data_IF_014891059719
#
_entry.id   IF_014891059719
#
_cell.length_a   1.000
_cell.length_b   1.000
_cell.length_c   1.000
_cell.angle_alpha   90.00
_cell.angle_beta   90.00
_cell.angle_gamma   90.00
#
_symmetry.space_group_name_H-M   'P 1'
#
loop_
_entity.id
_entity.type
_entity.pdbx_description
1 polymer ?
#
# COMPACT_ATOMS: atom_id res chain seq x y z
N UNK A 1 -13.79 -27.44 -5.23
CA UNK A 1 -13.61 -26.38 -6.11
C UNK A 1 -12.77 -25.53 -5.10
N UNK A 2 -11.46 -24.81 -5.78
CA UNK A 2 -10.92 -23.78 -4.29
C UNK A 2 -11.76 -22.78 -4.56
N UNK A 3 -12.17 -22.33 -3.27
CA UNK A 3 -12.58 -20.97 -3.13
C UNK A 3 -11.58 -20.16 -3.68
N UNK A 4 -11.80 -18.68 -4.07
CA UNK A 4 -11.14 -17.64 -4.75
C UNK A 4 -10.08 -17.13 -3.47
N UNK A 5 -10.00 -17.27 -2.36
CA UNK A 5 -9.47 -17.37 -1.31
C UNK A 5 -8.08 -17.68 -1.30
N UNK A 6 -8.48 -19.17 -1.88
CA UNK A 6 -7.46 -20.15 -1.68
C UNK A 6 -6.69 -19.88 -3.11
N UNK A 7 -6.83 -19.05 -3.93
CA UNK A 7 -5.92 -18.73 -5.20
C UNK A 7 -5.09 -17.37 -4.94
N UNK A 8 -5.45 -16.23 -3.78
CA UNK A 8 -4.26 -15.66 -3.87
C UNK A 8 -3.23 -15.66 -3.60
N UNK A 9 -2.23 -15.05 -3.83
CA UNK A 9 -0.84 -15.33 -3.83
C UNK A 9 0.34 -13.83 -3.36
N UNK A 10 0.42 -13.81 -2.53
CA UNK A 10 1.33 -12.94 -1.79
C UNK A 10 2.89 -13.00 -2.38
N UNK A 11 3.25 -12.28 -3.01
CA UNK A 11 4.59 -12.35 -3.87
C UNK A 11 5.32 -11.16 -4.33
N UNK A 12 6.11 -11.21 -4.86
CA UNK A 12 7.19 -10.20 -5.37
C UNK A 12 6.52 -9.86 -6.56
N UNK A 13 6.25 -8.13 -6.37
CA UNK A 13 6.22 -7.91 -7.92
C UNK A 13 7.06 -8.06 -8.95
N UNK A 14 6.45 -8.37 -10.23
CA UNK A 14 6.88 -8.38 -11.46
C UNK A 14 7.13 -6.83 -12.48
N UNK A 15 7.42 -7.05 -13.57
CA UNK A 15 7.42 -5.96 -14.43
C UNK A 15 6.31 -6.13 -14.89
N UNK A 16 5.33 -7.28 -15.55
CA UNK A 16 4.60 -7.83 -16.05
C UNK A 16 3.36 -6.76 -14.86
N UNK A 17 3.63 -6.75 -13.49
CA UNK A 17 2.62 -5.95 -12.70
C UNK A 17 2.41 -4.44 -12.63
N UNK A 18 3.61 -3.91 -13.41
CA UNK A 18 3.79 -2.29 -13.03
C UNK A 18 2.33 -1.71 -13.80
N UNK A 19 2.06 -2.40 -15.07
CA UNK A 19 0.60 -1.64 -15.19
C UNK A 19 -0.81 -1.90 -14.89
N UNK A 20 -0.97 -2.45 -13.72
CA UNK A 20 -1.88 -2.66 -12.81
C UNK A 20 -1.89 -1.76 -11.62
N UNK A 21 -0.44 -2.04 -11.05
CA UNK A 21 0.21 -1.51 -9.66
C UNK A 21 0.14 0.71 -10.10
N UNK A 22 -0.09 0.59 -11.52
CA UNK A 22 -0.27 2.03 -11.64
C UNK A 22 -1.36 2.29 -11.66
N UNK A 23 -2.13 1.66 -12.52
CA UNK A 23 -4.04 2.03 -12.16
C UNK A 23 -4.30 1.87 -10.69
N UNK A 24 -3.44 0.94 -10.06
CA UNK A 24 -4.49 0.65 -8.55
C UNK A 24 -4.25 2.06 -7.68
N UNK A 25 -2.87 2.70 -7.65
CA UNK A 25 -2.27 3.88 -7.12
C UNK A 25 -3.06 5.43 -7.92
N UNK A 26 -3.09 4.70 -8.65
CA UNK A 26 -3.78 6.19 -9.85
C UNK A 26 -5.38 6.09 -9.25
N UNK A 27 -6.17 5.14 -8.95
CA UNK A 27 -7.76 5.10 -8.62
C UNK A 27 -7.65 5.11 -7.05
N UNK A 28 -6.83 4.59 -6.36
CA UNK A 28 -6.75 4.79 -5.28
C UNK A 28 -6.47 6.43 -4.56
N UNK A 29 -6.06 6.78 -5.06
CA UNK A 29 -5.67 8.69 -5.15
C UNK A 29 -6.61 9.58 -5.33
N UNK A 30 -7.19 9.36 -6.32
CA UNK A 30 -8.20 9.94 -6.80
C UNK A 30 -10.28 10.09 -6.24
N UNK A 31 -9.47 8.76 -5.65
CA UNK A 31 -10.77 8.21 -4.25
C UNK A 31 -10.34 8.81 -3.05
N UNK A 32 -9.49 8.58 -2.37
CA UNK A 32 -9.20 8.72 -1.30
C UNK A 32 -8.62 9.92 -0.82
N UNK A 33 -8.00 10.91 -1.49
CA UNK A 33 -7.46 11.98 -1.78
C UNK A 33 -8.43 13.69 -2.45
N UNK A 34 -10.00 13.45 -2.63
CA UNK A 34 -10.81 14.19 -3.46
C UNK A 34 -11.23 14.34 -1.96
N UNK A 35 -11.57 16.12 -2.58
CA UNK A 35 -11.68 16.88 -0.93
C UNK A 35 -10.69 17.31 -0.77
N UNK A 36 -9.16 16.49 -0.60
CA UNK A 36 -7.91 16.71 0.54
C UNK A 36 -6.83 17.26 -0.21
N UNK A 37 -6.60 16.95 -1.60
CA UNK A 37 -6.12 17.54 -2.36
C UNK A 37 -6.79 18.13 -3.26
N UNK A 38 -5.82 18.74 -4.21
CA UNK A 38 -6.57 19.56 -5.22
C UNK A 38 -7.03 18.60 -6.55
N UNK A 39 -7.91 19.03 -7.13
CA UNK A 39 -9.22 18.31 -7.90
C UNK A 39 -8.38 18.23 -9.45
N UNK A 40 -7.98 19.76 -9.76
CA UNK A 40 -7.44 19.83 -10.80
C UNK A 40 -6.08 18.58 -10.80
N UNK A 41 -5.57 18.63 -10.06
CA UNK A 41 -3.91 17.50 -9.92
C UNK A 41 -4.39 16.31 -9.51
N UNK A 42 -5.43 15.51 -8.69
CA UNK A 42 -5.90 14.36 -9.31
C UNK A 42 -6.71 14.26 -10.50
N UNK A 43 -7.30 14.82 -11.30
CA UNK A 43 -8.12 14.78 -12.37
C UNK A 43 -6.70 14.80 -13.59
N UNK A 44 -6.01 15.46 -13.33
CA UNK A 44 -4.62 14.75 -14.56
C UNK A 44 -4.14 13.74 -14.08
N UNK A 45 -3.78 13.22 -13.09
CA UNK A 45 -3.29 11.53 -12.68
C UNK A 45 -4.01 11.01 -13.95
N UNK A 46 -2.38 10.35 -14.36
CA UNK A 46 -3.14 8.85 -15.48
C UNK A 46 -2.24 7.18 -15.32
N UNK A 47 -2.77 6.69 -15.29
CA UNK A 47 -2.01 5.11 -15.26
C UNK A 47 -0.35 4.92 -16.18
N UNK A 48 -0.67 6.33 -17.79
CA UNK A 48 0.15 6.10 -18.61
C UNK A 48 1.22 6.64 -17.91
N UNK A 49 1.25 8.48 -17.41
CA UNK A 49 2.10 8.83 -16.75
C UNK A 49 2.98 8.10 -15.43
N UNK A 50 2.24 7.60 -14.93
CA UNK A 50 2.24 6.68 -13.45
C UNK A 50 3.54 5.89 -14.01
N UNK A 51 3.56 5.00 -15.00
CA UNK A 51 3.55 3.95 -15.69
C UNK A 51 5.41 4.14 -15.10
N UNK A 52 6.02 5.04 -15.66
CA UNK A 52 7.80 5.21 -15.94
C UNK A 52 8.57 5.10 -14.30
N UNK A 53 7.20 5.63 -13.41
CA UNK A 53 7.76 6.10 -12.49
C UNK A 53 7.73 4.07 -11.39
N UNK A 54 6.56 4.19 -11.24
CA UNK A 54 6.56 2.35 -10.93
C UNK A 54 7.50 1.61 -11.25
N UNK A 55 7.92 1.79 -12.90
CA UNK A 55 8.72 0.76 -13.82
C UNK A 55 10.14 0.82 -12.50
N UNK A 56 10.41 1.63 -12.20
CA UNK A 56 11.58 1.95 -11.82
C UNK A 56 11.62 1.47 -10.15
N UNK A 57 10.30 1.11 -9.21
CA UNK A 57 10.26 1.16 -8.37
C UNK A 57 9.53 -0.33 -7.88
N UNK A 58 8.75 -0.90 -8.54
CA UNK A 58 7.81 -2.29 -8.45
C UNK A 58 9.28 -3.37 -7.90
N UNK A 59 10.13 -3.30 -8.08
CA UNK A 59 11.41 -4.27 -7.58
C UNK A 59 11.08 -4.35 -5.89
N UNK A 60 10.93 -3.57 -5.33
CA UNK A 60 10.51 -3.15 -4.23
C UNK A 60 9.02 -3.29 -3.04
N UNK A 61 8.41 -3.40 -4.16
CA UNK A 61 6.98 -4.20 -4.06
C UNK A 61 6.57 -5.73 -3.53
N UNK A 62 5.43 -5.88 -3.18
CA UNK A 62 4.91 -6.81 -2.89
C UNK A 62 3.42 -6.69 -2.96
N UNK A 63 3.32 -7.86 -3.83
CA UNK A 63 1.62 -8.11 -4.57
C UNK A 63 0.87 -9.41 -3.83
N UNK A 64 -0.88 -8.41 -3.90
CA UNK A 64 -1.32 -9.50 -3.76
C UNK A 64 -2.13 -10.05 -5.29
N UNK A 65 -1.98 -11.59 -5.87
CA UNK A 65 -2.27 -11.56 -6.75
C UNK A 65 -3.49 -12.83 -7.02
N UNK A 66 -4.17 -12.82 -8.00
CA UNK A 66 -5.53 -13.81 -8.41
C UNK A 66 -5.11 -13.91 -9.31
N UNK A 67 -3.80 -15.22 -10.01
CA UNK A 67 -3.59 -15.82 -11.07
C UNK A 67 -2.70 -14.11 -11.48
N UNK A 68 -3.19 -13.56 -12.89
CA UNK A 68 -2.42 -12.45 -13.17
C UNK A 68 -3.23 -11.44 -12.94
N UNK A 69 -4.37 -10.92 -12.67
CA UNK A 69 -4.89 -9.86 -11.71
C UNK A 69 -4.04 -9.58 -10.38
N UNK A 70 -3.54 -8.26 -10.77
CA UNK A 70 -3.00 -7.67 -9.08
C UNK A 70 -4.05 -6.89 -8.05
N UNK A 71 -4.55 -7.42 -7.37
CA UNK A 71 -5.59 -7.07 -6.12
C UNK A 71 -5.36 -5.34 -5.28
N UNK A 72 -3.64 -5.99 -5.01
CA UNK A 72 -3.21 -5.03 -4.16
C UNK A 72 -1.80 -5.08 -4.02
N UNK A 73 -1.01 -3.99 -3.52
CA UNK A 73 0.32 -3.93 -3.52
C UNK A 73 0.50 -3.06 -2.02
N UNK A 74 2.09 -3.81 -1.89
CA UNK A 74 2.23 -3.09 -0.60
C UNK A 74 3.71 -2.35 -0.85
N UNK A 75 4.16 -1.58 -0.58
CA UNK A 75 5.65 -0.91 -0.30
C UNK A 75 6.37 -1.23 0.72
N UNK A 76 7.41 -2.04 1.43
CA UNK A 76 8.00 -2.17 2.61
C UNK A 76 9.47 -2.01 2.61
N UNK A 77 9.73 -0.91 3.45
CA UNK A 77 11.04 -0.37 3.47
C UNK A 77 11.84 -0.80 4.83
N UNK A 78 13.29 -1.10 5.13
CA UNK A 78 13.79 -0.91 6.22
C UNK A 78 14.49 0.34 6.32
N UNK A 79 14.23 0.71 7.58
CA UNK A 79 14.76 2.30 7.77
C UNK A 79 15.67 2.17 9.24
N UNK A 80 16.27 3.48 9.09
CA UNK A 80 17.27 3.49 10.59
C UNK A 80 16.73 4.78 11.01
N UNK A 81 15.73 5.06 12.02
CA UNK A 81 15.17 6.36 12.66
C UNK A 81 14.85 5.67 14.27
N UNK A 82 14.96 6.79 15.08
CA UNK A 82 15.15 6.85 16.64
C UNK A 82 13.68 6.30 17.14
N UNK A 83 12.68 6.32 15.93
CA UNK A 83 11.60 5.97 16.95
C UNK A 83 10.63 4.33 15.61
N UNK A 84 11.29 3.98 15.20
CA UNK A 84 10.76 2.87 13.84
C UNK A 84 12.43 2.43 13.16
N UNK A 85 12.07 1.19 13.45
CA UNK A 85 12.95 0.66 12.38
C UNK A 85 12.76 0.16 11.19
N UNK A 86 11.64 -0.02 10.75
CA UNK A 86 10.78 -0.26 8.88
C UNK A 86 9.69 0.53 9.08
N UNK A 87 9.14 0.54 7.87
CA UNK A 87 7.98 0.89 7.29
C UNK A 87 7.46 0.34 6.41
N UNK A 88 5.87 0.59 6.27
CA UNK A 88 4.86 -0.04 5.45
C UNK A 88 4.93 1.75 4.36
N UNK A 89 6.00 1.95 3.28
CA UNK A 89 5.67 3.29 2.49
C UNK A 89 4.27 3.43 1.70
N UNK A 90 3.91 2.33 1.45
CA UNK A 90 2.23 2.37 0.74
C UNK A 90 1.87 1.19 1.16
N UNK A 91 0.53 0.94 0.88
CA UNK A 91 -0.37 -0.49 0.79
C UNK A 91 -1.47 0.35 0.36
N UNK A 92 -1.65 -0.29 -1.03
CA UNK A 92 -3.04 -0.06 -1.96
C UNK A 92 -3.30 -1.52 -2.48
N UNK A 93 -5.37 -1.45 -2.26
CA UNK A 93 -6.11 -2.26 -2.93
C UNK A 93 -6.51 -1.74 -3.57
N UNK A 94 -7.31 -2.83 -4.55
CA UNK A 94 -8.10 -2.39 -5.91
C UNK A 94 -9.20 -1.99 -5.02
N UNK A 95 -10.02 -0.81 -5.83
CA UNK A 95 -11.29 -0.46 -4.87
C UNK A 95 -12.29 -1.82 -5.35
N UNK A 96 -12.43 -2.11 -6.06
CA UNK A 96 -13.64 -3.72 -6.32
C UNK A 96 -13.20 -4.96 -5.57
N UNK A 97 -12.27 -4.67 -4.69
CA UNK A 97 -11.67 -5.85 -4.24
C UNK A 97 -11.39 -5.44 -2.67
N UNK A 98 -12.05 -3.84 -2.24
CA UNK A 98 -11.47 -3.43 -0.83
C UNK A 98 -12.89 -4.84 0.04
N UNK A 99 -12.77 -4.12 1.37
CA UNK A 99 -12.89 -4.92 2.08
C UNK A 99 -13.27 -7.04 2.09
N UNK A 100 -12.32 -7.16 1.39
CA UNK A 100 -12.13 -8.55 1.48
C UNK A 100 -10.95 -8.98 1.92
N UNK A 101 -10.31 -8.25 2.61
CA UNK A 101 -9.38 -8.62 2.95
C UNK A 101 -7.88 -8.35 2.83
N UNK A 102 -7.70 -8.05 1.32
CA UNK A 102 -6.07 -8.20 0.65
C UNK A 102 -5.80 -7.39 1.15
N UNK A 103 -6.06 -5.78 2.39
CA UNK A 103 -4.89 -4.97 2.79
C UNK A 103 -4.73 -5.83 3.82
N UNK A 104 -5.43 -6.66 4.59
CA UNK A 104 -4.85 -7.07 6.52
C UNK A 104 -4.04 -8.36 5.17
N UNK A 105 -4.50 -8.90 4.12
CA UNK A 105 -3.01 -9.98 4.16
C UNK A 105 -1.80 -9.15 3.97
N UNK A 106 -1.52 -8.40 3.27
CA UNK A 106 -0.60 -7.61 2.78
C UNK A 106 0.01 -6.40 4.11
N UNK A 107 -0.69 -6.32 4.73
CA UNK A 107 0.13 -5.77 6.23
C UNK A 107 0.36 -6.88 6.88
N UNK A 108 -0.17 -7.93 7.34
CA UNK A 108 0.30 -8.92 7.62
C UNK A 108 1.40 -9.75 7.29
N UNK A 109 1.45 -9.79 6.01
CA UNK A 109 3.01 -10.15 5.00
C UNK A 109 4.05 -9.18 5.34
N UNK A 110 3.53 -8.18 5.89
CA UNK A 110 4.71 -7.09 6.24
C UNK A 110 5.15 -7.06 7.07
N UNK A 111 4.29 -7.43 8.36
CA UNK A 111 4.45 -7.58 9.36
C UNK A 111 5.20 -8.64 9.97
N UNK A 112 4.78 -9.71 9.40
CA UNK A 112 5.71 -10.89 9.19
C UNK A 112 7.32 -11.42 9.15
N UNK A 113 7.38 -10.39 8.14
CA UNK A 113 8.91 -10.33 7.45
C UNK A 113 9.27 -9.09 7.80
N UNK A 114 8.97 -8.23 8.78
CA UNK A 114 10.13 -7.71 9.28
C UNK A 114 10.15 -8.46 10.66
N UNK A 115 9.24 -9.02 11.10
CA UNK A 115 9.50 -10.23 12.40
C UNK A 115 10.71 -10.64 12.00
N UNK A 116 10.43 -11.62 10.81
CA UNK A 116 11.69 -12.49 10.65
C UNK A 116 12.88 -12.01 10.37
N UNK A 117 13.01 -10.46 10.44
CA UNK A 117 14.54 -9.84 10.01
C UNK A 117 15.18 -9.13 11.19
N UNK A 118 13.94 -9.46 12.82
CA UNK A 118 14.57 -8.81 13.85
C UNK A 118 13.45 -7.44 14.01
N UNK A 119 12.94 -7.10 13.13
CA UNK A 119 12.90 -5.74 13.32
C UNK A 119 11.31 -5.28 14.64
N UNK A 120 11.61 -4.43 15.53
CA UNK A 120 10.13 -4.10 16.22
C UNK A 120 9.15 -3.56 16.03
N UNK A 121 9.24 -2.28 15.62
CA UNK A 121 9.05 -0.82 15.31
C UNK A 121 8.50 -0.54 14.02
N UNK A 122 7.65 -0.69 14.03
CA UNK A 122 6.96 -0.28 12.35
C UNK A 122 6.63 0.94 12.39
N UNK A 123 6.77 1.72 11.56
CA UNK A 123 6.11 3.13 11.26
C UNK A 123 4.87 3.31 9.47
N UNK A 124 4.02 3.95 9.77
CA UNK A 124 3.30 4.12 8.68
C UNK A 124 2.85 5.15 8.69
N UNK A 125 3.36 6.58 7.20
CA UNK A 125 3.04 7.95 7.30
C UNK A 125 1.11 7.66 6.00
N UNK A 126 0.48 8.85 7.04
CA UNK A 126 -0.86 8.53 6.58
C UNK A 126 -1.28 10.30 6.54
N UNK A 127 -2.35 10.66 5.85
CA UNK A 127 -2.54 11.73 5.67
C UNK A 127 -3.50 11.72 6.50
N UNK A 128 -3.35 12.94 7.85
CA UNK A 128 -4.06 13.64 8.88
C UNK A 128 -6.21 12.96 8.65
N UNK A 129 -6.21 13.86 6.82
CA UNK A 129 -7.57 13.59 6.95
C UNK A 129 -8.18 12.17 5.81
N UNK A 130 -6.58 11.41 5.83
CA UNK A 130 -7.58 10.18 5.37
C UNK A 130 -8.43 9.22 6.63
N UNK A 131 -9.22 9.21 7.11
CA UNK A 131 -9.92 8.86 7.45
C UNK A 131 -9.75 7.39 7.76
N UNK A 132 -9.97 7.18 6.24
CA UNK A 132 -10.24 5.53 5.94
C UNK A 132 -8.84 4.86 6.32
N UNK A 133 -8.01 5.83 6.05
CA UNK A 133 -6.37 4.66 5.70
C UNK A 133 -6.11 4.80 7.95
N UNK A 134 -6.58 5.73 8.19
CA UNK A 134 -6.43 6.04 9.13
C UNK A 134 -6.99 4.65 10.31
N UNK A 135 -8.71 4.49 9.99
CA UNK A 135 -8.95 3.38 10.78
C UNK A 135 -8.52 1.93 10.85
N UNK A 136 -8.31 1.35 9.08
CA UNK A 136 -7.77 0.65 8.96
C UNK A 136 -6.37 0.65 9.56
N UNK A 137 -5.62 1.33 10.04
CA UNK A 137 -4.46 1.22 10.40
C UNK A 137 -4.55 0.67 12.13
N UNK A 138 -5.94 1.90 12.82
CA UNK A 138 -5.61 1.53 14.04
C UNK A 138 -5.84 0.48 14.81
N UNK A 139 -6.81 0.05 13.39
CA UNK A 139 -7.76 -1.74 13.60
C UNK A 139 -6.48 -2.92 13.13
N UNK A 140 -5.67 -2.77 12.92
CA UNK A 140 -4.20 -3.34 12.69
C UNK A 140 -3.47 -3.41 13.89
N UNK A 141 -3.87 -2.41 15.16
CA UNK A 141 -3.30 -2.20 16.21
C UNK A 141 -2.17 -1.26 15.91
N UNK A 142 -2.25 -0.12 14.88
CA UNK A 142 -1.42 1.00 15.07
C UNK A 142 -2.04 2.17 16.22
N UNK A 143 -1.09 3.13 16.68
CA UNK A 143 -1.33 3.97 17.73
C UNK A 143 -1.20 5.43 16.75
N UNK A 144 -1.21 6.13 16.50
CA UNK A 144 -1.34 7.73 15.59
C UNK A 144 -0.52 8.14 16.65
N UNK A 145 0.73 8.59 16.08
CA UNK A 145 1.93 9.62 17.03
C UNK A 145 1.78 11.07 16.04
N UNK A 146 1.08 12.12 16.84
CA UNK A 146 0.85 13.44 16.53
C UNK A 146 2.12 14.18 16.14
N UNK A 147 3.23 13.60 16.94
CA UNK A 147 4.55 14.51 17.11
C UNK A 147 5.25 14.74 16.10
N UNK A 148 4.96 13.47 14.45
CA UNK A 148 5.24 13.15 14.32
C UNK A 148 5.52 13.43 12.13
N UNK A 149 4.56 14.83 12.43
CA UNK A 149 4.01 15.33 11.15
C UNK A 149 5.16 15.67 10.49
N UNK A 150 4.74 14.91 8.94
CA UNK A 150 5.76 14.67 7.74
C UNK A 150 5.22 16.19 6.68
N UNK A 151 5.92 16.68 6.49
CA UNK A 151 6.13 17.98 5.55
C UNK A 151 6.09 17.18 4.58
N UNK A 152 5.38 17.76 3.32
CA UNK A 152 5.68 16.82 1.63
C UNK A 152 6.12 18.20 0.95
#
# INVERSE_FOLDING_TARGET
MPNDQGQIVIRKATEADVGQIAEILVEDWKRAYRGIMDSAFLDAMSAEQRYPIELQRYQKYTVAADGQIILGYAWNEMIEEETADCEIVALYVRYDRRKSGIGRMLFQNAMDSFRAVGKKTMIIWCLKDNHEARKFYESMGGKADQTGTHTW
#
